data_IF_493866530869
#
_entry.id   IF_493866530869
#
_cell.length_a   1.000
_cell.length_b   1.000
_cell.length_c   1.000
_cell.angle_alpha   90.00
_cell.angle_beta   90.00
_cell.angle_gamma   90.00
#
_symmetry.space_group_name_H-M   'P 1'
#
loop_
_entity.id
_entity.type
_entity.pdbx_description
1 polymer ?
#
# COMPACT_ATOMS: atom_id res chain seq x y z
N UNK A 1 15.65 23.49 -34.14
CA UNK A 1 16.36 22.46 -32.97
C UNK A 1 17.03 23.24 -31.79
N UNK A 2 17.77 24.35 -31.55
CA UNK A 2 17.65 25.23 -30.12
C UNK A 2 16.48 25.65 -29.49
N UNK A 3 15.55 26.29 -30.24
CA UNK A 3 14.67 26.75 -29.54
C UNK A 3 13.82 25.16 -28.54
N UNK A 4 13.46 24.24 -29.64
CA UNK A 4 12.94 22.89 -28.78
C UNK A 4 13.74 22.20 -27.61
N UNK A 5 15.33 22.47 -27.82
CA UNK A 5 15.90 22.53 -26.79
C UNK A 5 15.65 23.09 -25.05
N UNK A 6 15.84 24.57 -26.16
CA UNK A 6 15.29 25.69 -24.42
C UNK A 6 14.04 25.57 -23.57
N UNK A 7 13.38 25.08 -24.95
CA UNK A 7 11.89 24.74 -24.33
C UNK A 7 11.89 23.42 -23.32
N UNK A 8 12.70 22.41 -23.81
CA UNK A 8 12.63 21.29 -22.64
C UNK A 8 13.35 21.87 -21.60
N UNK A 9 14.62 22.38 -21.37
CA UNK A 9 15.47 22.68 -20.45
C UNK A 9 14.35 23.68 -19.49
N UNK A 10 13.43 24.40 -20.41
CA UNK A 10 12.91 25.24 -19.39
C UNK A 10 11.73 24.77 -18.56
N UNK A 11 11.29 23.42 -19.42
CA UNK A 11 10.31 22.71 -18.11
C UNK A 11 10.83 21.97 -17.61
N UNK A 12 12.27 21.45 -17.93
CA UNK A 12 12.99 20.60 -16.69
C UNK A 12 13.35 21.82 -15.51
N UNK A 13 13.57 23.15 -15.70
CA UNK A 13 13.49 23.84 -14.34
C UNK A 13 12.65 24.14 -13.90
N UNK A 14 11.02 24.46 -14.08
CA UNK A 14 10.59 24.17 -14.11
C UNK A 14 9.74 23.03 -12.77
N UNK A 15 10.10 21.77 -13.34
CA UNK A 15 9.65 19.98 -12.53
C UNK A 15 10.58 20.48 -11.91
N UNK A 16 12.39 20.99 -11.46
CA UNK A 16 13.24 21.05 -10.51
C UNK A 16 13.11 21.88 -9.52
N UNK A 17 11.98 23.38 -9.78
CA UNK A 17 11.74 23.99 -9.01
C UNK A 17 10.46 23.60 -8.08
N UNK A 18 9.58 23.16 -8.58
CA UNK A 18 8.45 22.38 -7.87
C UNK A 18 8.96 21.22 -6.93
N UNK A 19 9.97 20.36 -6.94
CA UNK A 19 10.25 19.29 -6.56
C UNK A 19 11.24 19.98 -5.26
N UNK A 20 12.10 20.98 -5.52
CA UNK A 20 12.43 21.81 -4.31
C UNK A 20 11.49 22.13 -3.55
N UNK A 21 10.39 23.20 -3.62
CA UNK A 21 9.34 23.47 -3.08
C UNK A 21 8.59 22.94 -2.19
N UNK A 22 9.07 21.06 -2.78
CA UNK A 22 7.90 19.83 -2.37
C UNK A 22 8.23 19.77 -0.17
N UNK A 23 6.91 20.23 -0.01
CA UNK A 23 7.41 19.84 1.66
C UNK A 23 7.66 18.42 2.00
N UNK A 24 8.97 18.31 2.85
CA UNK A 24 9.31 16.80 3.44
C UNK A 24 8.92 16.92 5.40
N UNK A 25 8.92 15.67 5.12
CA UNK A 25 8.55 15.66 6.89
C UNK A 25 10.06 14.81 7.26
N UNK A 26 10.53 14.47 8.60
CA UNK A 26 11.77 13.86 9.61
C UNK A 26 10.86 12.60 8.96
N UNK A 27 12.08 11.59 8.85
CA UNK A 27 12.12 10.72 8.49
C UNK A 27 11.77 9.72 9.66
N UNK A 28 12.31 10.26 10.84
CA UNK A 28 11.82 9.79 12.04
C UNK A 28 10.26 10.16 12.89
N UNK A 29 9.79 10.93 11.87
CA UNK A 29 8.34 11.40 11.81
C UNK A 29 7.49 10.51 10.97
N UNK A 30 7.91 9.99 9.89
CA UNK A 30 7.71 9.07 9.07
C UNK A 30 7.29 7.61 9.29
N UNK A 31 8.63 7.36 9.91
CA UNK A 31 8.66 5.84 10.54
C UNK A 31 8.09 5.70 11.79
N UNK A 32 7.58 6.64 12.71
CA UNK A 32 6.83 6.68 13.54
C UNK A 32 5.17 6.51 13.11
N UNK A 33 5.16 7.32 12.50
CA UNK A 33 3.79 7.45 11.61
C UNK A 33 3.22 5.75 10.94
N UNK A 34 4.15 5.45 10.62
CA UNK A 34 3.76 3.93 9.63
C UNK A 34 3.94 2.83 10.53
N UNK A 35 4.59 2.84 11.80
CA UNK A 35 4.76 1.94 12.68
C UNK A 35 3.25 1.96 14.08
N UNK A 36 2.88 3.12 13.94
CA UNK A 36 1.39 3.41 14.36
C UNK A 36 1.10 2.77 13.53
N UNK A 37 0.77 3.20 12.62
CA UNK A 37 -0.30 2.62 11.34
C UNK A 37 -0.57 0.78 11.23
N UNK A 38 0.48 0.30 11.43
CA UNK A 38 0.55 -0.99 11.19
C UNK A 38 0.48 -1.73 12.61
N UNK A 39 0.31 -1.07 13.88
CA UNK A 39 -0.11 -1.35 15.09
C UNK A 39 -1.45 -1.33 15.29
N UNK A 40 -2.29 -0.24 14.68
CA UNK A 40 -3.26 -0.02 14.87
C UNK A 40 -4.17 -0.79 13.75
N UNK A 41 -4.26 -1.64 12.25
CA UNK A 41 -4.64 -1.80 11.59
C UNK A 41 -4.24 -2.98 11.61
N UNK A 42 -5.76 -4.42 11.96
CA UNK A 42 -5.05 -5.51 12.28
C UNK A 42 -5.31 -6.04 10.85
N UNK A 43 -4.01 -7.15 10.25
CA UNK A 43 -3.94 -7.38 8.71
C UNK A 43 -4.00 -9.08 8.79
N UNK A 44 -5.08 -9.42 8.24
CA UNK A 44 -5.51 -11.06 8.63
C UNK A 44 -4.45 -11.80 7.76
N UNK A 45 -3.52 -11.56 6.95
CA UNK A 45 -2.70 -11.99 6.36
C UNK A 45 -1.20 -12.10 7.15
N UNK A 46 -1.36 -11.64 7.89
CA UNK A 46 -0.16 -11.62 9.34
C UNK A 46 -0.62 -12.39 10.45
N UNK A 47 -0.84 -13.52 10.59
CA UNK A 47 -1.01 -14.29 11.84
C UNK A 47 -0.17 -14.30 12.93
N UNK A 48 1.21 -14.01 11.82
CA UNK A 48 2.11 -14.33 13.63
C UNK A 48 1.86 -13.20 14.29
N UNK A 49 1.50 -11.76 14.19
CA UNK A 49 1.24 -10.38 15.14
C UNK A 49 -0.32 -10.58 15.45
N UNK A 50 -0.91 -10.55 14.55
CA UNK A 50 -2.52 -10.52 14.93
C UNK A 50 -3.42 -12.05 15.44
N UNK A 51 -2.44 -13.05 15.44
CA UNK A 51 -3.24 -14.20 15.23
C UNK A 51 -4.28 -15.08 14.33
N UNK A 52 -4.52 -16.33 14.15
CA UNK A 52 -5.12 -16.96 13.02
C UNK A 52 -6.84 -16.01 12.80
N UNK A 53 -7.18 -16.19 11.51
CA UNK A 53 -8.71 -15.81 11.14
C UNK A 53 -9.20 -16.81 11.62
N UNK A 54 -10.39 -16.17 12.30
CA UNK A 54 -11.23 -17.34 12.77
C UNK A 54 -12.02 -18.01 11.50
N UNK A 55 -12.05 -18.93 10.92
CA UNK A 55 -13.13 -19.60 9.93
C UNK A 55 -14.41 -19.27 9.18
N UNK A 56 -14.69 -18.25 10.36
CA UNK A 56 -15.94 -17.49 9.89
C UNK A 56 -15.90 -16.36 9.43
N UNK A 57 -14.78 -15.62 10.01
CA UNK A 57 -14.36 -14.11 9.24
C UNK A 57 -14.24 -14.23 7.94
N UNK A 58 -13.31 -15.52 7.50
CA UNK A 58 -12.86 -15.86 6.27
C UNK A 58 -13.63 -15.54 5.49
N UNK A 59 -14.12 -14.71 3.99
CA UNK A 59 -14.70 -15.41 3.37
C UNK A 59 -14.45 -16.28 2.11
N UNK A 60 -13.16 -16.97 2.21
CA UNK A 60 -12.97 -17.78 1.36
C UNK A 60 -12.88 -19.13 1.95
N UNK A 61 -13.18 -19.45 3.23
CA UNK A 61 -13.13 -20.17 4.03
C UNK A 61 -14.40 -21.53 3.30
N UNK A 62 -13.77 -22.36 2.45
CA UNK A 62 -14.23 -23.61 1.91
C UNK A 62 -14.71 -24.65 3.15
N UNK A 63 -15.87 -24.81 3.55
CA UNK A 63 -16.28 -26.00 4.48
C UNK A 63 -15.60 -27.24 4.07
N UNK A 64 -15.37 -27.69 4.97
CA UNK A 64 -14.54 -29.14 5.03
C UNK A 64 -14.87 -30.18 3.65
N UNK A 65 -14.28 -30.51 2.75
CA UNK A 65 -14.92 -31.02 1.78
C UNK A 65 -15.69 -32.17 2.32
N UNK A 66 -15.95 -32.79 3.16
CA UNK A 66 -16.74 -34.41 3.94
C UNK A 66 -18.14 -33.85 4.01
N UNK A 67 -18.32 -32.64 3.67
CA UNK A 67 -20.01 -32.62 3.87
C UNK A 67 -20.62 -32.79 2.60
N UNK A 68 -20.90 -33.23 1.73
CA UNK A 68 -21.37 -32.68 0.17
C UNK A 68 -22.23 -32.28 -0.07
N UNK A 69 -22.61 -31.02 -0.83
CA UNK A 69 -23.81 -30.48 -1.35
C UNK A 69 -23.04 -29.98 -2.96
N UNK A 70 -23.21 -30.75 -3.78
CA UNK A 70 -23.80 -29.61 -5.23
C UNK A 70 -22.60 -29.03 -5.49
N UNK A 71 -21.36 -29.71 -6.55
CA UNK A 71 -21.09 -28.78 -7.71
C UNK A 71 -22.29 -29.08 -8.66
N UNK A 72 -22.66 -28.33 -9.48
CA UNK A 72 -23.21 -28.53 -10.87
C UNK A 72 -21.88 -28.21 -11.92
N UNK A 73 -22.25 -28.83 -13.09
CA UNK A 73 -21.30 -28.40 -14.10
C UNK A 73 -21.38 -26.72 -14.78
#
# INVERSE_FOLDING_TARGET
MAELKLHRINQHIARLRDDVVRPRARVSEASSSLIRYMKTTKDPLLPSLWGTVAKEEDPFHQPDANKGCCIVS
#
